data_IF_687209923275
#
_entry.id   IF_687209923275
#
_cell.length_a   1.000
_cell.length_b   1.000
_cell.length_c   1.000
_cell.angle_alpha   90.00
_cell.angle_beta   90.00
_cell.angle_gamma   90.00
#
_symmetry.space_group_name_H-M   'P 1'
#
loop_
_entity.id
_entity.type
_entity.pdbx_description
1 polymer ?
#
# COMPACT_ATOMS: atom_id res chain seq x y z
N UNK A 1 44.60 2.66 33.41
CA UNK A 1 43.97 2.26 32.15
C UNK A 1 42.95 3.08 31.54
N UNK A 2 43.18 3.26 29.83
CA UNK A 2 42.55 3.99 29.25
C UNK A 2 42.11 2.82 28.21
N UNK A 3 40.68 3.31 27.96
CA UNK A 3 39.76 3.00 27.03
C UNK A 3 39.46 3.42 26.12
N UNK A 4 40.00 4.28 25.40
CA UNK A 4 39.91 4.76 23.80
C UNK A 4 38.79 4.11 23.17
N UNK A 5 37.60 4.46 23.28
CA UNK A 5 36.24 3.95 22.42
C UNK A 5 36.34 4.96 21.48
N UNK A 6 36.99 5.04 20.10
CA UNK A 6 36.10 5.56 18.88
C UNK A 6 35.75 4.42 18.13
N UNK A 7 34.17 4.35 17.90
CA UNK A 7 33.75 3.65 16.80
C UNK A 7 32.67 4.48 16.15
N UNK A 8 33.09 4.24 14.98
CA UNK A 8 32.21 5.62 14.06
C UNK A 8 30.89 5.62 13.83
N UNK A 9 30.29 6.81 13.50
CA UNK A 9 29.10 6.73 12.87
C UNK A 9 28.56 5.77 12.19
N UNK A 10 27.39 5.79 12.23
CA UNK A 10 26.24 4.76 11.00
C UNK A 10 25.41 6.10 10.78
N UNK A 11 25.27 6.68 10.03
CA UNK A 11 23.89 7.74 9.89
C UNK A 11 22.82 6.52 9.76
N UNK A 12 21.80 6.54 11.03
CA UNK A 12 20.53 5.91 11.04
C UNK A 12 19.87 6.93 9.92
N UNK A 13 19.93 5.94 8.59
CA UNK A 13 19.12 6.13 7.29
C UNK A 13 17.91 5.37 7.66
N UNK A 14 17.21 5.08 9.02
CA UNK A 14 16.10 4.41 8.99
C UNK A 14 15.17 5.55 8.11
N UNK A 15 14.70 5.16 6.73
CA UNK A 15 14.09 6.62 5.89
C UNK A 15 12.81 6.12 6.68
N UNK A 16 12.03 6.35 7.45
CA UNK A 16 10.91 7.06 8.13
C UNK A 16 10.01 7.05 6.92
N UNK A 17 9.19 5.85 6.72
CA UNK A 17 8.35 5.75 6.07
C UNK A 17 7.25 6.72 5.62
N UNK A 18 6.76 7.61 5.46
CA UNK A 18 5.89 8.50 5.48
C UNK A 18 4.78 8.23 5.56
N UNK A 19 3.85 8.10 6.70
CA UNK A 19 2.74 7.04 6.90
C UNK A 19 1.57 7.32 6.01
N UNK A 20 1.50 8.76 5.55
CA UNK A 20 0.73 8.86 4.11
C UNK A 20 1.12 9.11 3.00
N UNK A 21 2.21 8.68 2.88
CA UNK A 21 2.78 7.99 1.23
C UNK A 21 1.96 7.41 0.48
N UNK A 22 1.65 7.95 -0.98
CA UNK A 22 0.21 7.10 -1.98
C UNK A 22 0.49 5.68 -1.68
N UNK A 23 1.83 5.37 -1.90
CA UNK A 23 2.53 3.73 -2.23
C UNK A 23 2.81 3.11 -0.96
N UNK A 24 2.20 3.33 0.06
CA UNK A 24 2.52 2.79 1.48
C UNK A 24 1.02 2.06 1.73
N UNK A 25 0.80 0.65 1.83
CA UNK A 25 -0.35 0.31 2.06
C UNK A 25 -0.34 -0.74 2.97
N UNK A 26 -1.77 -0.87 3.93
CA UNK A 26 -1.71 -1.87 5.12
C UNK A 26 -2.11 -3.67 4.98
N UNK A 27 -1.01 -3.97 5.80
CA UNK A 27 -1.24 -5.21 5.18
C UNK A 27 -3.08 -5.59 4.99
N UNK A 28 -3.68 -4.96 5.88
CA UNK A 28 -5.46 -5.27 5.68
C UNK A 28 -5.75 -4.27 4.38
N UNK A 29 -5.58 -3.71 3.97
CA UNK A 29 -5.59 -3.01 2.47
C UNK A 29 -5.61 -3.55 1.93
N UNK A 30 -4.18 -4.26 1.20
CA UNK A 30 -3.84 -5.57 0.17
C UNK A 30 -4.71 -6.93 0.33
N UNK A 31 -4.76 -7.44 2.07
CA UNK A 31 -5.02 -8.65 1.60
C UNK A 31 -6.82 -8.36 1.34
N UNK A 32 -7.74 -7.16 1.78
CA UNK A 32 -8.99 -6.69 0.82
C UNK A 32 -9.03 -6.82 -0.76
N UNK A 33 -8.05 -5.99 -1.06
CA UNK A 33 -7.93 -5.89 -2.55
C UNK A 33 -7.70 -7.53 -2.73
N UNK A 34 -6.97 -8.55 -2.17
CA UNK A 34 -6.87 -9.57 -3.00
C UNK A 34 -8.02 -10.42 -3.12
N UNK A 35 -8.89 -10.14 -2.11
CA UNK A 35 -10.57 -11.03 -2.37
C UNK A 35 -11.21 -10.37 -3.33
N UNK A 36 -10.93 -8.78 -3.71
CA UNK A 36 -11.95 -8.54 -4.31
C UNK A 36 -11.74 -8.52 -5.68
N UNK A 37 -10.27 -8.95 -6.19
CA UNK A 37 -9.64 -9.38 -7.46
C UNK A 37 -9.65 -10.63 -7.85
N UNK A 38 -9.73 -11.89 -6.60
CA UNK A 38 -9.40 -13.39 -6.59
C UNK A 38 -10.79 -13.31 -7.90
N UNK A 39 -11.57 -12.90 -8.10
CA UNK A 39 -12.75 -13.31 -8.42
C UNK A 39 -12.73 -13.08 -10.47
N UNK A 40 -12.13 -11.60 -10.31
CA UNK A 40 -11.85 -11.09 -11.77
C UNK A 40 -10.53 -10.96 -12.15
N UNK A 41 -10.03 -10.84 -11.60
CA UNK A 41 -8.78 -10.89 -11.99
C UNK A 41 -7.53 -11.28 -10.80
N UNK A 42 -7.42 -12.84 -11.37
CA UNK A 42 -6.37 -14.09 -10.31
C UNK A 42 -4.80 -13.49 -10.43
N UNK A 43 -4.31 -13.26 -11.68
CA UNK A 43 -2.83 -12.82 -11.93
C UNK A 43 -2.51 -11.51 -11.07
N UNK A 44 -3.74 -10.46 -11.46
CA UNK A 44 -3.16 -9.47 -10.24
C UNK A 44 -3.47 -9.27 -8.91
N UNK A 45 -4.65 -10.24 -8.92
CA UNK A 45 -4.60 -10.97 -7.25
C UNK A 45 -3.30 -11.72 -6.62
N UNK A 46 -2.98 -12.52 -7.21
CA UNK A 46 -1.45 -13.05 -6.94
C UNK A 46 -0.23 -11.88 -6.58
N UNK A 47 -0.41 -11.13 -7.60
CA UNK A 47 0.65 -9.62 -7.52
C UNK A 47 0.17 -9.53 -6.39
N UNK A 48 -0.61 -8.95 -5.67
CA UNK A 48 -0.76 -8.15 -4.55
C UNK A 48 -0.76 -9.56 -3.32
N UNK A 49 -1.02 -10.81 -3.62
CA UNK A 49 -0.75 -11.77 -2.59
C UNK A 49 0.91 -11.89 -2.30
N UNK A 50 1.54 -11.60 -3.36
CA UNK A 50 3.01 -11.85 -3.35
C UNK A 50 3.66 -10.44 -2.35
N UNK A 51 3.14 -9.67 -2.75
CA UNK A 51 3.73 -8.02 -1.90
C UNK A 51 3.34 -8.25 -0.15
N UNK A 52 1.68 -8.99 -0.49
CA UNK A 52 1.92 -8.91 1.19
C UNK A 52 2.22 -10.08 1.90
N UNK A 53 3.16 -11.60 0.98
CA UNK A 53 3.87 -12.12 2.05
C UNK A 53 5.29 -11.82 1.98
N UNK A 54 5.65 -10.51 1.51
CA UNK A 54 7.16 -10.00 1.25
C UNK A 54 7.61 -9.42 2.59
N UNK A 55 8.50 -8.86 2.70
CA UNK A 55 9.19 -8.15 3.71
C UNK A 55 8.27 -7.05 4.05
N UNK A 56 7.82 -6.68 5.20
CA UNK A 56 6.97 -5.57 5.54
C UNK A 56 8.12 -4.16 5.99
N UNK A 57 7.86 -3.05 5.99
CA UNK A 57 8.16 -1.71 6.75
C UNK A 57 8.46 -1.91 7.79
N UNK A 58 9.62 -1.18 8.02
CA UNK A 58 10.33 -1.40 9.52
C UNK A 58 9.23 -0.63 10.64
N UNK A 59 9.15 -0.73 11.36
CA UNK A 59 8.21 -0.49 12.51
C UNK A 59 8.87 0.76 13.38
N UNK A 60 8.40 1.93 13.91
CA UNK A 60 9.00 2.36 14.83
C UNK A 60 9.13 1.69 16.11
N UNK A 61 9.88 2.38 17.09
CA UNK A 61 9.94 1.22 18.23
C UNK A 61 9.03 1.76 19.34
N UNK A 62 7.97 2.75 18.93
CA UNK A 62 6.51 2.93 18.98
C UNK A 62 5.53 1.89 18.99
N UNK A 63 5.67 1.14 17.90
CA UNK A 63 4.65 0.73 17.45
C UNK A 63 4.53 -0.72 17.92
N UNK A 64 3.08 -1.35 18.49
CA UNK A 64 3.12 -2.79 18.48
C UNK A 64 3.41 -3.51 17.95
N UNK A 65 4.79 -4.42 17.82
CA UNK A 65 5.10 -5.86 16.97
C UNK A 65 3.74 -6.87 16.76
N UNK A 66 2.94 -6.26 15.36
CA UNK A 66 1.75 -6.92 15.32
C UNK A 66 1.48 -7.18 13.84
N UNK A 67 1.71 -8.16 13.63
CA UNK A 67 1.66 -8.23 11.81
C UNK A 67 -0.03 -7.67 11.19
N UNK A 68 -0.82 -7.06 11.98
CA UNK A 68 -1.68 -6.39 11.78
C UNK A 68 -1.42 -4.55 11.80
N UNK A 69 -0.20 -3.86 12.28
CA UNK A 69 0.20 -3.21 11.71
C UNK A 69 1.45 -3.16 10.55
N UNK A 70 1.42 -4.23 10.29
CA UNK A 70 2.62 -4.35 9.20
C UNK A 70 1.76 -3.56 7.71
N UNK A 71 2.74 -2.59 7.37
CA UNK A 71 3.05 -1.60 5.95
C UNK A 71 3.76 -2.50 4.92
N UNK A 72 3.48 -2.35 3.75
CA UNK A 72 4.03 -2.84 2.78
C UNK A 72 4.28 -1.62 1.59
N UNK A 73 5.05 -1.25 0.49
CA UNK A 73 5.14 -0.27 -0.37
C UNK A 73 4.90 -1.60 -1.41
N UNK A 74 3.98 -0.69 -2.21
CA UNK A 74 3.53 -1.35 -3.30
C UNK A 74 4.21 -0.91 -4.60
N UNK A 75 4.93 -1.74 -5.51
CA UNK A 75 6.14 -1.32 -6.55
C UNK A 75 4.97 -2.28 -7.74
N UNK A 76 3.97 -1.11 -7.82
CA UNK A 76 3.08 -2.29 -9.37
C UNK A 76 2.85 -1.46 -10.13
N UNK A 77 3.02 -1.80 -11.79
CA UNK A 77 2.51 -0.67 -13.05
C UNK A 77 1.43 0.33 -12.93
N UNK A 78 1.70 1.44 -13.50
CA UNK A 78 0.46 2.28 -13.75
C UNK A 78 -0.72 1.52 -14.24
N UNK A 79 -0.49 0.60 -15.09
CA UNK A 79 -2.00 -0.59 -15.63
C UNK A 79 -2.38 -1.18 -14.54
N UNK A 80 -1.37 -1.88 -13.81
CA UNK A 80 -1.99 -2.73 -13.14
C UNK A 80 -2.62 -1.77 -11.79
N UNK A 81 -1.96 -0.78 -11.37
CA UNK A 81 -2.83 -0.08 -10.41
C UNK A 81 -4.25 0.85 -10.71
N UNK A 82 -4.22 0.97 -12.05
CA UNK A 82 -5.47 1.43 -12.91
C UNK A 82 -6.37 0.57 -12.88
N UNK A 83 -6.47 -1.04 -13.48
CA UNK A 83 -6.72 -2.60 -13.03
C UNK A 83 -7.39 -2.86 -11.87
N UNK A 84 -6.62 -2.73 -10.57
CA UNK A 84 -7.28 -2.92 -9.48
C UNK A 84 -8.20 -1.22 -9.35
N UNK A 85 -8.20 -0.06 -9.39
CA UNK A 85 -9.13 0.74 -9.39
C UNK A 85 -10.23 0.12 -10.13
N UNK A 86 -10.27 0.20 -11.50
CA UNK A 86 -11.70 -0.62 -12.47
C UNK A 86 -12.06 -1.34 -11.68
N UNK A 87 -11.21 -2.80 -11.24
CA UNK A 87 -12.09 -3.89 -10.61
C UNK A 87 -12.47 -3.65 -9.15
N UNK A 88 -12.04 -2.58 -8.09
CA UNK A 88 -12.98 -2.18 -7.22
C UNK A 88 -14.30 -1.64 -7.61
N UNK A 89 -14.26 -0.50 -8.62
CA UNK A 89 -14.95 0.43 -8.90
C UNK A 89 -16.33 -0.58 -9.13
N UNK A 90 -16.06 -1.42 -9.57
CA UNK A 90 -17.00 -2.19 -11.54
C UNK A 90 -17.93 -3.58 -10.01
N UNK A 91 -17.32 -3.68 -8.93
CA UNK A 91 -17.89 -4.01 -7.94
C UNK A 91 -19.57 -3.66 -7.52
N UNK A 92 -20.27 -4.48 -7.54
CA UNK A 92 -21.91 -4.17 -7.32
C UNK A 92 -21.69 -4.05 -5.51
N UNK A 93 -21.25 -2.53 -5.26
CA UNK A 93 -20.87 -2.75 -4.12
C UNK A 93 -22.75 -1.88 -3.72
N UNK A 94 -23.93 -2.42 -2.62
CA UNK A 94 -24.79 -2.28 -2.42
C UNK A 94 -25.12 -1.05 -2.13
N UNK A 95 -26.27 -0.39 -1.82
CA UNK A 95 -26.48 0.49 -1.30
C UNK A 95 -26.09 0.73 0.08
N UNK A 96 -25.54 1.77 0.77
CA UNK A 96 -25.73 1.39 2.67
C UNK A 96 -26.90 1.46 2.97
N UNK A 97 -26.24 0.53 3.82
CA UNK A 97 -27.62 -0.15 4.84
C UNK A 97 -27.08 -0.37 6.28
N UNK A 98 -27.45 0.06 7.56
CA UNK A 98 -26.59 0.00 8.51
C UNK A 98 -26.08 -1.56 8.70
N UNK A 99 -26.58 -2.75 8.17
CA UNK A 99 -25.65 -3.86 8.12
C UNK A 99 -24.57 -3.76 7.76
N UNK A 100 -24.68 -3.40 6.32
CA UNK A 100 -23.91 -2.98 5.67
C UNK A 100 -22.66 -1.78 5.40
N UNK A 101 -23.21 -1.04 6.46
CA UNK A 101 -22.15 0.66 5.88
C UNK A 101 -20.69 0.44 6.46
N UNK A 102 -20.08 -0.41 7.32
CA UNK A 102 -18.89 -0.68 7.74
C UNK A 102 -18.15 -1.33 5.99
N UNK A 103 -18.97 -2.36 5.57
CA UNK A 103 -18.35 -3.02 4.20
C UNK A 103 -18.19 -1.96 2.87
N UNK A 104 -19.17 -0.63 3.15
CA UNK A 104 -18.93 0.42 2.18
C UNK A 104 -18.19 1.48 2.22
N UNK A 105 -17.97 1.32 3.31
CA UNK A 105 -17.35 2.65 3.72
C UNK A 105 -15.57 1.61 3.60
N UNK A 106 -15.13 0.75 4.00
CA UNK A 106 -14.36 0.17 3.96
C UNK A 106 -13.80 -0.03 1.96
N UNK A 107 -14.79 -0.51 1.30
CA UNK A 107 -14.74 -0.42 -0.26
C UNK A 107 -14.08 0.66 -0.69
N UNK A 108 -14.99 1.96 -0.01
CA UNK A 108 -14.55 3.40 -0.56
C UNK A 108 -13.09 3.97 -0.11
N UNK A 109 -13.48 3.68 0.86
CA UNK A 109 -11.71 4.00 1.23
C UNK A 109 -10.80 3.49 0.65
N UNK A 110 -10.79 2.13 0.45
CA UNK A 110 -9.77 1.21 -0.18
C UNK A 110 -9.67 1.38 -1.99
N UNK A 111 -10.81 2.14 -2.65
CA UNK A 111 -10.88 2.65 -3.94
C UNK A 111 -10.07 4.47 -3.95
N UNK A 112 -10.59 5.14 -2.58
CA UNK A 112 -9.57 5.98 -2.50
C UNK A 112 -8.21 5.98 -2.22
N UNK A 113 -7.59 5.23 -1.58
CA UNK A 113 -6.45 5.00 -1.44
C UNK A 113 -6.21 4.96 -2.75
N UNK A 114 -6.16 3.55 -3.59
CA UNK A 114 -5.38 3.10 -5.05
C UNK A 114 -5.35 4.26 -6.17
N UNK A 115 -6.75 5.45 -5.70
CA UNK A 115 -6.70 6.31 -6.61
C UNK A 115 -5.85 7.32 -6.08
N UNK A 116 -5.65 7.60 -4.53
CA UNK A 116 -4.40 8.17 -4.50
C UNK A 116 -2.56 8.09 -5.09
N UNK A 117 -2.50 6.89 -5.49
CA UNK A 117 -1.51 5.84 -5.63
C UNK A 117 -1.12 6.13 -7.04
N UNK A 118 -2.31 6.37 -7.45
CA UNK A 118 -2.52 6.10 -9.14
C UNK A 118 -2.45 7.96 -9.63
N UNK A 119 -2.60 8.83 -8.78
CA UNK A 119 -2.62 9.93 -9.22
C UNK A 119 -0.77 10.37 -9.08
N UNK A 120 -0.63 10.04 -7.99
CA UNK A 120 0.94 9.91 -7.76
C UNK A 120 1.75 9.54 -8.72
N UNK A 121 1.26 8.60 -9.20
CA UNK A 121 1.84 7.58 -10.79
C UNK A 121 1.85 8.52 -12.01
N UNK A 122 1.03 9.43 -11.98
CA UNK A 122 0.49 10.48 -13.27
C UNK A 122 1.35 11.59 -12.89
N UNK A 123 1.61 11.78 -11.92
CA UNK A 123 1.67 13.45 -11.81
C UNK A 123 3.61 13.41 -11.61
N UNK A 124 4.19 11.56 -11.34
CA UNK A 124 5.49 11.73 -11.08
C UNK A 124 6.23 11.72 -12.64
N UNK A 125 5.20 11.32 -13.30
CA UNK A 125 5.94 11.28 -15.09
C UNK A 125 6.09 12.62 -15.05
N UNK A 126 7.53 12.46 -15.66
CA UNK A 126 8.44 13.93 -16.35
C UNK A 126 7.45 14.00 -17.45
N UNK A 127 7.17 15.23 -18.09
CA UNK A 127 7.08 15.43 -19.27
C UNK A 127 7.59 14.61 -20.17
N UNK A 128 7.88 13.71 -20.93
CA UNK A 128 8.83 13.80 -22.18
C UNK A 128 8.25 15.09 -22.90
N UNK A 129 8.53 16.34 -23.10
CA UNK A 129 8.75 17.24 -23.32
C UNK A 129 10.32 17.73 -23.46
N UNK A 130 10.63 17.11 -25.08
CA UNK A 130 11.35 17.92 -25.99
C UNK A 130 12.83 18.78 -26.08
N UNK A 131 13.90 18.29 -26.36
CA UNK A 131 14.64 18.40 -27.04
C UNK A 131 15.60 18.22 -27.90
#
# INVERSE_FOLDING_TARGET
MSLKFSSACSPDNTARYSNNAPDVFSRGSLMFTYELLRKHNPELALTIRNIVHGTPLDKSDQDIDSQNTDHFTVDISTLQVRAIVEGLVAQDIPSPSPENMGKVIMAKALIDEWAKLARKMLQERPEEQGS
#
